data_IF_168385664266
#
_entry.id   IF_168385664266
#
_cell.length_a   1.000
_cell.length_b   1.000
_cell.length_c   1.000
_cell.angle_alpha   90.00
_cell.angle_beta   90.00
_cell.angle_gamma   90.00
#
_symmetry.space_group_name_H-M   'P 1'
#
loop_
_entity.id
_entity.type
_entity.pdbx_description
1 polymer ?
#
# COMPACT_ATOMS: atom_id res chain seq x y z
N UNK A 1 25.07 18.02 69.64
CA UNK A 1 25.64 18.55 68.40
C UNK A 1 24.70 18.31 66.73
N UNK A 2 24.13 19.79 66.72
CA UNK A 2 23.20 19.48 65.31
C UNK A 2 24.04 19.97 64.30
N UNK A 3 23.44 19.01 63.41
CA UNK A 3 24.46 19.47 62.14
C UNK A 3 23.68 20.45 61.12
N UNK A 4 24.79 21.17 60.44
CA UNK A 4 24.21 22.50 60.38
C UNK A 4 23.48 21.65 58.92
N UNK A 5 22.28 21.77 58.16
CA UNK A 5 21.90 21.15 56.79
C UNK A 5 22.41 22.41 55.85
N UNK A 6 23.23 21.83 55.08
CA UNK A 6 23.66 22.79 54.24
C UNK A 6 22.75 22.91 53.29
N UNK A 7 22.91 24.50 52.67
CA UNK A 7 21.67 24.78 51.68
C UNK A 7 21.73 24.46 50.41
N UNK A 8 23.14 23.59 50.25
CA UNK A 8 23.53 23.09 49.06
C UNK A 8 22.45 21.36 48.66
N UNK A 9 22.66 21.18 49.85
CA UNK A 9 21.80 19.57 49.29
C UNK A 9 20.50 19.34 49.50
N UNK A 10 20.04 21.06 49.60
CA UNK A 10 18.21 21.00 49.17
C UNK A 10 18.49 21.29 47.51
N UNK A 11 19.42 22.10 47.14
CA UNK A 11 19.41 21.90 45.69
C UNK A 11 19.87 20.41 44.77
N UNK A 12 20.75 19.79 45.40
CA UNK A 12 21.09 18.63 44.81
C UNK A 12 20.05 17.51 44.23
N UNK A 13 19.02 17.62 45.83
CA UNK A 13 17.80 16.67 44.66
C UNK A 13 17.19 17.32 44.41
N UNK A 14 17.00 18.77 43.87
CA UNK A 14 16.47 19.53 42.90
C UNK A 14 17.28 19.29 41.01
N UNK A 15 18.26 19.04 41.47
CA UNK A 15 19.24 19.02 40.30
C UNK A 15 19.04 17.23 39.92
N UNK A 16 18.75 16.43 40.27
CA UNK A 16 18.38 14.99 40.24
C UNK A 16 16.90 14.97 39.98
N UNK A 17 15.75 15.59 40.48
CA UNK A 17 14.49 15.41 39.71
C UNK A 17 14.80 16.61 38.52
N UNK A 18 15.46 17.40 37.90
CA UNK A 18 15.67 18.20 36.98
C UNK A 18 16.26 17.33 35.92
N UNK A 19 16.99 16.51 35.93
CA UNK A 19 17.92 15.75 35.24
C UNK A 19 16.77 14.23 34.65
N UNK A 20 16.30 13.87 36.02
CA UNK A 20 15.20 13.51 35.91
C UNK A 20 14.01 13.55 35.00
N UNK A 21 13.17 14.56 35.12
CA UNK A 21 12.65 14.93 33.68
C UNK A 21 12.95 15.57 32.71
N UNK A 22 14.50 16.31 32.40
CA UNK A 22 15.19 16.49 31.54
C UNK A 22 15.43 15.03 31.04
N UNK A 23 15.48 13.82 31.26
CA UNK A 23 15.71 12.45 30.91
C UNK A 23 14.37 11.19 30.09
N UNK A 24 13.29 12.10 31.09
CA UNK A 24 11.85 11.75 30.18
C UNK A 24 11.25 12.20 29.16
N UNK A 25 11.67 13.58 29.05
CA UNK A 25 11.32 14.49 28.01
C UNK A 25 11.78 14.27 26.46
N UNK A 26 13.22 13.72 27.55
CA UNK A 26 14.31 12.97 26.10
C UNK A 26 14.05 11.83 25.52
N UNK A 27 13.08 11.08 26.38
CA UNK A 27 12.29 9.83 25.96
C UNK A 27 11.36 9.82 25.20
N UNK A 28 10.56 10.68 25.56
CA UNK A 28 9.06 11.20 25.04
C UNK A 28 9.52 11.63 23.63
N UNK A 29 10.28 12.61 23.04
CA UNK A 29 10.42 13.11 22.09
C UNK A 29 11.36 11.92 21.04
N UNK A 30 12.05 11.28 21.54
CA UNK A 30 12.59 10.11 21.07
C UNK A 30 11.45 9.37 20.19
N UNK A 31 10.58 8.91 20.91
CA UNK A 31 9.31 8.16 21.06
C UNK A 31 8.03 9.01 19.49
N UNK A 32 8.20 10.46 19.51
CA UNK A 32 7.77 11.17 18.64
C UNK A 32 8.48 10.99 17.42
N UNK A 33 9.87 11.08 17.14
CA UNK A 33 10.81 10.73 16.38
C UNK A 33 10.58 9.40 15.95
N UNK A 34 10.41 7.70 16.81
CA UNK A 34 10.34 7.28 15.57
C UNK A 34 8.59 6.66 15.25
N UNK A 35 7.76 7.20 15.63
CA UNK A 35 6.58 7.66 15.20
C UNK A 35 6.83 7.94 13.83
N UNK A 36 7.60 9.21 14.00
CA UNK A 36 7.45 10.18 12.22
C UNK A 36 8.32 8.98 11.40
N UNK A 37 9.25 8.82 11.87
CA UNK A 37 10.21 7.79 10.69
C UNK A 37 9.53 6.71 10.35
N UNK A 38 8.95 5.84 11.53
CA UNK A 38 8.08 4.83 10.56
C UNK A 38 6.82 5.33 9.79
N UNK A 39 6.14 6.49 9.66
CA UNK A 39 5.44 7.01 9.23
C UNK A 39 5.91 7.52 7.56
N UNK A 40 7.49 8.10 7.49
CA UNK A 40 7.81 8.62 6.52
C UNK A 40 8.28 7.28 5.87
N UNK A 41 9.17 6.09 6.64
CA UNK A 41 9.50 5.02 5.90
C UNK A 41 8.24 4.20 4.78
N UNK A 42 7.14 4.44 5.66
CA UNK A 42 5.81 4.12 4.82
C UNK A 42 5.84 4.57 3.89
N UNK A 43 5.49 5.81 3.43
CA UNK A 43 5.40 6.85 2.58
C UNK A 43 6.47 6.43 1.64
N UNK A 44 7.33 6.99 1.84
CA UNK A 44 8.73 6.28 1.19
C UNK A 44 8.96 5.24 0.24
N UNK A 45 8.12 3.63 0.87
CA UNK A 45 8.10 2.78 0.37
C UNK A 45 7.09 2.42 -0.29
N UNK A 46 5.62 3.02 -0.11
CA UNK A 46 4.87 3.29 -1.26
C UNK A 46 4.72 3.55 -2.41
N UNK A 47 5.99 4.75 -2.30
CA UNK A 47 5.93 5.57 -3.84
C UNK A 47 6.87 4.90 -4.35
N UNK A 48 7.89 3.90 -3.96
CA UNK A 48 9.18 3.10 -4.08
C UNK A 48 8.27 2.03 -5.46
N UNK A 49 7.36 1.26 -4.40
CA UNK A 49 6.78 0.29 -5.23
C UNK A 49 5.93 0.54 -6.30
N UNK A 50 4.97 1.88 -5.94
CA UNK A 50 4.76 1.96 -7.38
C UNK A 50 5.08 2.77 -8.78
N UNK A 51 6.32 3.33 -8.37
CA UNK A 51 7.26 4.00 -9.14
C UNK A 51 7.94 2.74 -9.72
N UNK A 52 8.13 2.06 -9.50
CA UNK A 52 8.07 -0.17 -9.73
C UNK A 52 7.76 -0.46 -10.67
N UNK A 53 5.89 -0.08 -10.31
CA UNK A 53 5.38 -0.66 -11.38
C UNK A 53 4.90 0.27 -12.60
N UNK A 54 4.98 1.80 -12.29
CA UNK A 54 4.99 2.77 -13.42
C UNK A 54 5.65 1.94 -14.54
N UNK A 55 7.15 2.08 -13.65
CA UNK A 55 8.39 1.48 -15.04
C UNK A 55 8.30 0.04 -15.29
N UNK A 56 7.76 -0.92 -14.48
CA UNK A 56 7.00 -1.96 -15.16
C UNK A 56 6.23 -1.68 -16.47
N UNK A 57 4.92 -1.62 -16.21
CA UNK A 57 4.27 -0.89 -17.21
C UNK A 57 4.59 -0.26 -18.33
N UNK A 58 5.33 0.84 -18.17
CA UNK A 58 6.00 1.23 -19.25
C UNK A 58 6.88 0.50 -20.13
N UNK A 59 8.02 -0.43 -19.54
CA UNK A 59 8.73 -1.10 -20.28
C UNK A 59 7.67 -2.26 -21.34
N UNK A 60 6.68 -2.36 -20.66
CA UNK A 60 5.11 -3.52 -20.94
C UNK A 60 3.93 -2.59 -21.32
N UNK A 61 3.79 -1.89 -22.30
CA UNK A 61 2.72 -1.49 -22.74
C UNK A 61 1.84 -2.16 -22.97
N UNK A 62 2.11 -3.01 -23.80
CA UNK A 62 1.06 -4.22 -24.14
C UNK A 62 0.77 -5.66 -22.75
N UNK A 63 1.12 -4.71 -21.84
CA UNK A 63 0.59 -5.32 -20.81
C UNK A 63 -0.50 -4.14 -19.92
N UNK A 64 0.14 -3.11 -20.18
CA UNK A 64 -0.64 -1.74 -19.30
C UNK A 64 -1.70 -1.90 -20.27
N UNK A 65 -1.98 -1.91 -21.29
CA UNK A 65 -3.14 -1.83 -22.07
C UNK A 65 -3.03 -2.95 -22.93
N UNK A 66 -4.04 -4.52 -22.21
CA UNK A 66 -3.91 -5.71 -22.51
C UNK A 66 -4.94 -5.52 -23.97
N UNK A 67 -4.60 -6.41 -24.87
CA UNK A 67 -5.73 -7.40 -25.54
C UNK A 67 -5.60 -8.12 -25.30
N UNK A 68 -6.68 -8.53 -24.03
CA UNK A 68 -6.62 -9.73 -22.85
C UNK A 68 -7.10 -11.03 -24.01
N UNK A 69 -7.79 -10.61 -24.72
CA UNK A 69 -8.00 -11.93 -26.01
C UNK A 69 -7.42 -12.71 -26.53
N UNK A 70 -6.15 -12.13 -27.25
CA UNK A 70 -5.04 -12.54 -27.95
C UNK A 70 -3.89 -12.66 -26.70
N UNK A 71 -3.94 -12.17 -25.30
CA UNK A 71 -3.38 -12.84 -24.25
C UNK A 71 -3.47 -14.46 -24.02
N UNK A 72 -5.05 -14.50 -23.73
CA UNK A 72 -5.24 -15.63 -23.51
C UNK A 72 -5.00 -16.88 -24.34
N UNK A 73 -5.03 -16.33 -26.15
CA UNK A 73 -5.18 -17.56 -26.90
C UNK A 73 -3.48 -17.28 -26.85
N UNK A 74 -2.63 -16.87 -26.36
CA UNK A 74 -1.28 -16.40 -26.79
C UNK A 74 -0.78 -17.94 -26.08
N UNK A 75 0.95 -17.70 -25.59
CA UNK A 75 1.83 -19.18 -24.99
C UNK A 75 1.32 -18.98 -23.54
N UNK A 76 1.67 -20.06 -22.92
CA UNK A 76 2.28 -19.94 -21.82
C UNK A 76 2.73 -19.54 -20.84
N UNK A 77 3.73 -19.18 -21.29
CA UNK A 77 4.59 -18.01 -21.23
C UNK A 77 4.13 -16.68 -20.74
N UNK A 78 3.43 -16.22 -21.90
CA UNK A 78 2.82 -14.51 -22.25
C UNK A 78 1.78 -14.71 -21.20
N UNK A 79 0.63 -15.71 -21.05
CA UNK A 79 0.22 -15.53 -19.58
C UNK A 79 0.61 -15.31 -18.50
N UNK A 80 1.30 -15.95 -17.98
CA UNK A 80 2.06 -15.98 -17.02
C UNK A 80 2.75 -14.56 -16.77
N UNK A 81 3.71 -14.27 -17.75
CA UNK A 81 3.96 -12.83 -17.71
C UNK A 81 3.14 -12.06 -17.66
N UNK A 82 2.23 -11.64 -18.05
CA UNK A 82 0.39 -10.85 -17.32
C UNK A 82 0.26 -11.21 -16.66
N UNK A 83 -0.46 -12.29 -16.03
CA UNK A 83 -0.84 -12.65 -14.62
C UNK A 83 0.28 -12.15 -13.43
N UNK A 84 1.75 -12.09 -13.47
CA UNK A 84 2.43 -11.93 -12.58
C UNK A 84 2.66 -9.77 -12.82
N UNK A 85 2.34 -9.31 -13.83
CA UNK A 85 2.46 -8.11 -14.20
C UNK A 85 0.96 -7.75 -13.38
N UNK A 86 -0.08 -8.10 -13.57
CA UNK A 86 -1.55 -7.93 -12.93
C UNK A 86 -1.23 -7.78 -11.74
N UNK A 87 -0.35 -8.74 -10.74
CA UNK A 87 -0.31 -9.15 -9.36
C UNK A 87 1.25 -7.93 -8.87
N UNK A 88 1.60 -7.89 -9.64
CA UNK A 88 2.26 -6.38 -9.39
C UNK A 88 1.79 -5.35 -9.15
N UNK A 89 0.70 -5.00 -10.12
CA UNK A 89 -0.09 -3.83 -9.74
C UNK A 89 -0.64 -3.88 -9.08
N UNK A 90 -1.13 -4.84 -8.55
CA UNK A 90 -2.35 -5.26 -7.42
C UNK A 90 -1.41 -4.20 -6.02
N UNK A 91 -0.50 -5.66 -5.93
CA UNK A 91 0.35 -5.03 -4.69
C UNK A 91 0.52 -3.64 -4.62
N UNK A 92 1.31 -3.09 -5.98
CA UNK A 92 1.90 -1.81 -5.72
C UNK A 92 0.63 -0.70 -5.47
N UNK A 93 -1.17 -1.18 -6.12
CA UNK A 93 -1.86 -0.21 -5.82
C UNK A 93 -2.36 -0.64 -4.17
N UNK A 94 -2.55 -2.39 -3.50
CA UNK A 94 -2.69 -2.70 -2.20
C UNK A 94 -1.42 -1.62 -1.17
N UNK A 95 -0.10 -1.33 -1.02
CA UNK A 95 0.67 -0.42 -0.35
C UNK A 95 0.08 1.04 -0.55
N UNK A 96 0.09 1.37 -1.78
CA UNK A 96 -0.19 3.03 -1.89
C UNK A 96 -1.40 3.08 -1.40
N UNK A 97 -2.61 2.97 -1.94
CA UNK A 97 -3.91 2.66 -1.02
C UNK A 97 -4.21 3.35 0.46
N UNK A 98 -3.27 1.93 1.09
CA UNK A 98 -3.21 1.68 2.45
C UNK A 98 -2.39 2.77 3.09
N UNK A 99 -1.65 3.61 2.50
CA UNK A 99 -0.15 4.19 2.63
C UNK A 99 -0.96 5.25 2.77
N UNK A 100 -1.45 6.24 1.74
CA UNK A 100 -2.05 7.34 0.60
C UNK A 100 -4.24 7.37 1.12
N UNK A 101 -4.48 6.44 2.16
CA UNK A 101 -5.90 6.81 1.95
C UNK A 101 -6.76 8.25 2.48
N UNK A 102 -6.13 9.07 2.82
CA UNK A 102 -6.16 10.38 2.73
C UNK A 102 -6.22 11.32 1.09
N UNK A 103 -5.41 10.61 0.42
CA UNK A 103 -5.44 10.89 -1.15
C UNK A 103 -5.91 10.48 -2.01
N UNK A 104 -6.82 11.34 -2.40
CA UNK A 104 -7.80 10.57 -3.39
C UNK A 104 -7.41 10.55 -5.10
N UNK A 105 -6.03 11.28 -5.29
CA UNK A 105 -5.18 11.00 -6.46
C UNK A 105 -4.54 9.80 -6.68
N UNK A 106 -4.23 8.83 -5.61
CA UNK A 106 -3.59 7.79 -5.56
C UNK A 106 -4.80 6.84 -5.88
N UNK A 107 -5.87 6.73 -5.42
CA UNK A 107 -6.90 5.97 -5.43
C UNK A 107 -7.46 5.99 -7.69
N UNK A 108 -7.47 7.07 -7.66
CA UNK A 108 -8.05 7.59 -8.95
C UNK A 108 -6.83 6.87 -9.99
N UNK A 109 -5.50 7.11 -9.98
CA UNK A 109 -4.11 6.39 -10.73
C UNK A 109 -4.94 4.87 -10.63
N UNK A 110 -4.88 4.14 -9.67
CA UNK A 110 -5.16 2.66 -9.08
C UNK A 110 -6.62 2.53 -10.13
N UNK A 111 -7.53 3.35 -10.01
CA UNK A 111 -8.98 3.03 -10.28
C UNK A 111 -8.66 3.10 -12.08
N UNK A 112 -7.93 4.02 -12.60
CA UNK A 112 -7.72 4.12 -14.03
C UNK A 112 -6.95 2.69 -14.27
N UNK A 113 -5.82 2.36 -14.11
CA UNK A 113 -5.19 1.46 -14.15
C UNK A 113 -5.57 0.26 -14.42
N UNK A 114 -6.92 -0.52 -13.21
CA UNK A 114 -7.13 -1.31 -12.78
C UNK A 114 -8.38 -1.84 -14.07
N UNK A 115 -9.03 -0.58 -14.71
CA UNK A 115 -9.95 -0.82 -15.57
C UNK A 115 -9.36 -2.05 -16.67
N UNK A 116 -8.22 -1.86 -17.70
CA UNK A 116 -8.55 -2.58 -18.54
C UNK A 116 -8.00 -4.26 -18.33
N UNK A 117 -7.85 -4.59 -16.95
CA UNK A 117 -7.55 -5.60 -16.23
C UNK A 117 -8.78 -6.26 -15.85
N UNK A 118 -10.22 -6.12 -15.67
CA UNK A 118 -11.28 -6.30 -15.10
C UNK A 118 -11.21 -7.30 -15.87
N UNK A 119 -11.42 -7.90 -17.25
CA UNK A 119 -12.09 -9.49 -17.70
C UNK A 119 -11.20 -10.22 -17.04
N UNK A 120 -10.20 -9.92 -17.10
CA UNK A 120 -8.78 -11.05 -16.21
C UNK A 120 -9.11 -11.50 -14.83
N UNK A 121 -9.30 -10.36 -14.30
CA UNK A 121 -9.68 -10.56 -12.78
C UNK A 121 -10.76 -10.95 -12.60
N UNK A 122 -12.42 -10.96 -13.71
CA UNK A 122 -13.24 -11.77 -13.10
C UNK A 122 -13.34 -13.38 -13.57
N UNK A 123 -12.37 -13.46 -14.89
CA UNK A 123 -12.43 -14.71 -15.16
C UNK A 123 -11.31 -15.48 -14.11
N UNK A 124 -10.30 -15.32 -13.54
CA UNK A 124 -9.40 -15.33 -12.46
C UNK A 124 -9.97 -15.97 -11.51
N UNK A 125 -11.01 -14.85 -10.75
CA UNK A 125 -11.34 -15.08 -9.76
C UNK A 125 -12.17 -16.21 -10.15
N UNK A 126 -13.64 -16.59 -10.99
CA UNK A 126 -14.46 -17.32 -11.08
C UNK A 126 -13.48 -18.46 -10.98
N UNK A 127 -12.99 -18.86 -12.15
CA UNK A 127 -12.02 -19.82 -11.82
C UNK A 127 -11.26 -20.49 -10.82
N UNK A 128 -11.04 -19.19 -9.77
CA UNK A 128 -10.00 -19.45 -8.69
C UNK A 128 -10.11 -18.39 -7.69
N UNK A 129 -11.26 -18.65 -6.66
CA UNK A 129 -11.68 -17.55 -6.21
C UNK A 129 -10.91 -17.47 -4.86
N UNK A 130 -9.81 -18.41 -4.42
CA UNK A 130 -8.65 -18.62 -3.70
C UNK A 130 -7.46 -16.93 -4.44
N UNK A 131 -7.47 -16.62 -5.87
CA UNK A 131 -6.31 -15.94 -6.03
C UNK A 131 -6.48 -14.39 -5.46
N UNK A 132 -8.36 -14.06 -5.39
CA UNK A 132 -8.17 -12.54 -4.49
C UNK A 132 -8.21 -12.78 -3.27
N UNK A 133 -8.11 -13.80 -2.66
CA UNK A 133 -7.69 -13.88 -0.76
C UNK A 133 -6.26 -13.63 -0.79
N UNK A 134 -5.27 -13.76 -1.87
CA UNK A 134 -4.01 -13.50 -1.71
C UNK A 134 -3.96 -12.09 -0.84
N UNK A 135 -4.68 -11.15 -1.39
CA UNK A 135 -4.50 -9.64 -1.26
C UNK A 135 -5.59 -9.35 -0.23
N UNK A 136 -4.87 -8.25 0.80
CA UNK A 136 -6.27 -7.44 1.84
C UNK A 136 -7.20 -7.24 1.82
N UNK A 137 -7.80 -7.69 2.70
CA UNK A 137 -9.38 -7.30 2.57
C UNK A 137 -10.02 -5.67 1.67
N UNK A 138 -9.07 -4.77 1.96
CA UNK A 138 -9.83 -3.44 1.40
C UNK A 138 -8.98 -3.39 0.11
N UNK A 139 -8.26 -4.29 -0.81
CA UNK A 139 -8.12 -4.22 -2.12
C UNK A 139 -9.21 -5.18 -2.46
N UNK A 140 -9.52 -6.33 -1.71
CA UNK A 140 -10.81 -7.45 -1.98
C UNK A 140 -11.74 -6.56 -2.35
N UNK A 141 -12.41 -5.68 -1.02
CA UNK A 141 -13.58 -4.63 -1.64
C UNK A 141 -13.38 -4.00 -2.80
N UNK A 142 -12.42 -3.32 -2.85
CA UNK A 142 -11.69 -2.41 -4.53
C UNK A 142 -11.80 -3.10 -5.86
N UNK A 143 -11.43 -4.45 -5.96
CA UNK A 143 -11.53 -4.91 -7.00
C UNK A 143 -13.22 -5.32 -6.84
N UNK A 144 -13.56 -6.07 -6.10
CA UNK A 144 -15.11 -6.33 -6.61
C UNK A 144 -15.77 -5.16 -6.34
N UNK A 145 -16.22 -3.95 -6.28
CA UNK A 145 -16.47 -2.64 -6.46
C UNK A 145 -16.43 -2.20 -7.80
N UNK A 146 -15.00 -2.06 -8.02
CA UNK A 146 -14.63 -2.06 -9.63
C UNK A 146 -15.28 -2.95 -10.88
N UNK A 147 -15.19 -4.42 -10.47
CA UNK A 147 -16.06 -5.19 -11.10
C UNK A 147 -17.69 -5.38 -11.20
N UNK A 148 -18.13 -4.55 -10.67
CA UNK A 148 -19.67 -4.20 -10.08
C UNK A 148 -20.13 -3.00 -11.06
N UNK A 149 -19.07 -1.98 -10.77
CA UNK A 149 -18.69 -0.82 -11.57
C UNK A 149 -18.74 -0.87 -12.70
N UNK A 150 -17.87 -1.77 -13.42
CA UNK A 150 -17.95 -1.79 -15.03
C UNK A 150 -18.92 -2.67 -15.75
N UNK A 151 -19.47 -3.31 -14.28
CA UNK A 151 -20.97 -4.48 -15.06
C UNK A 151 -20.01 -5.90 -16.12
N UNK A 152 -18.42 -5.98 -14.85
CA UNK A 152 -17.72 -7.22 -15.43
C UNK A 152 -18.72 -8.20 -15.04
N UNK A 153 -19.10 -9.10 -14.65
CA UNK A 153 -19.69 -10.36 -14.36
C UNK A 153 -19.91 -11.82 -15.50
N UNK A 154 -19.18 -12.73 -14.62
CA UNK A 154 -19.33 -14.37 -15.70
C UNK A 154 -20.49 -14.37 -16.29
N UNK A 155 -20.74 -15.34 -16.87
CA UNK A 155 -19.72 -15.82 -18.47
C UNK A 155 -18.59 -15.14 -18.55
N UNK A 156 -19.46 -14.22 -19.56
CA UNK A 156 -19.00 -13.29 -20.63
C UNK A 156 -17.60 -12.49 -20.30
N UNK A 157 -17.24 -12.13 -18.89
CA UNK A 157 -16.28 -11.03 -18.64
C UNK A 157 -15.83 -9.87 -19.28
N UNK A 158 -17.18 -9.39 -19.96
CA UNK A 158 -16.36 -7.88 -20.73
C UNK A 158 -16.65 -6.90 -20.16
N UNK A 159 -16.02 -5.78 -20.34
CA UNK A 159 -16.36 -4.45 -20.12
C UNK A 159 -17.97 -3.85 -20.32
N UNK A 160 -18.66 -3.73 -19.32
CA UNK A 160 -20.27 -3.45 -19.79
C UNK A 160 -19.97 -1.90 -20.61
N UNK A 161 -20.68 -1.62 -21.65
CA UNK A 161 -20.40 -0.52 -22.16
C UNK A 161 -21.10 0.76 -21.49
N UNK A 162 -19.88 1.49 -21.06
CA UNK A 162 -20.10 2.56 -20.40
C UNK A 162 -20.60 3.84 -21.21
#
# INVERSE_FOLDING_TARGET
>A
MSQPSFWWQRYGTLAQMAQAAVALLGFVAILFQINEIRTGNRTSSAREVFLGYTELAFQNPKFSQPDYDAIKAGSREERAQYESFVSYFLYACEETIATFADKREWQASCDYDLKPHLPFLCEKNAAKPAYLATYGAETQRWITASLKTASVTPPDCKLGKT
#
